data_IF_363852297699
#
_entry.id   IF_363852297699
#
_cell.length_a   1.000
_cell.length_b   1.000
_cell.length_c   1.000
_cell.angle_alpha   90.00
_cell.angle_beta   90.00
_cell.angle_gamma   90.00
#
_symmetry.space_group_name_H-M   'P 1'
#
loop_
_entity.id
_entity.type
_entity.pdbx_description
1 polymer ?
#
# COMPACT_ATOMS: atom_id res chain seq x y z
N UNK A 1 12.30 6.19 -22.58
CA UNK A 1 12.30 5.98 -21.17
C UNK A 1 11.47 5.16 -20.70
N UNK A 2 12.12 4.24 -19.62
CA UNK A 2 11.05 3.57 -18.93
C UNK A 2 10.48 4.25 -18.08
N UNK A 3 9.18 4.66 -17.45
CA UNK A 3 8.81 5.11 -16.05
C UNK A 3 9.06 4.33 -14.65
N UNK A 4 10.24 5.45 -13.97
CA UNK A 4 10.77 4.89 -12.39
C UNK A 4 8.96 5.22 -11.42
N UNK A 5 9.31 4.02 -10.97
CA UNK A 5 8.14 4.07 -9.53
C UNK A 5 9.03 3.28 -8.32
N UNK A 6 8.06 3.87 -6.95
CA UNK A 6 8.50 3.53 -6.08
C UNK A 6 8.07 2.01 -5.78
N UNK A 7 6.50 1.94 -6.52
CA UNK A 7 5.81 0.85 -6.06
C UNK A 7 4.44 1.38 -4.83
N UNK A 8 4.54 3.02 -4.67
CA UNK A 8 3.67 3.10 -3.46
C UNK A 8 2.45 4.12 -3.96
N UNK A 9 0.97 4.00 -3.40
CA UNK A 9 0.46 4.75 -3.91
C UNK A 9 0.32 5.93 -2.81
N UNK A 10 0.18 6.99 -2.62
CA UNK A 10 0.15 7.91 -1.41
C UNK A 10 -1.05 8.72 -2.00
N UNK A 11 -1.18 9.74 -0.45
CA UNK A 11 -2.56 10.59 -0.84
C UNK A 11 -1.84 11.24 0.16
N UNK A 12 -2.23 13.23 -0.28
CA UNK A 12 -1.96 14.05 1.03
C UNK A 12 -3.12 14.01 1.39
N UNK A 13 -3.02 13.88 3.25
CA UNK A 13 -3.86 14.16 4.39
C UNK A 13 -4.09 15.78 4.35
N UNK A 14 -4.79 16.32 4.39
CA UNK A 14 -5.19 17.53 4.85
C UNK A 14 -6.11 17.78 6.05
N UNK A 15 -6.28 17.01 6.44
CA UNK A 15 -7.45 17.13 7.49
C UNK A 15 -6.77 17.55 8.87
N UNK A 16 -5.22 17.21 9.01
CA UNK A 16 -4.40 17.40 10.02
C UNK A 16 -3.34 18.65 9.56
N UNK A 17 -3.08 19.11 10.22
CA UNK A 17 -1.90 20.01 10.16
C UNK A 17 -0.42 19.60 11.43
N UNK A 18 0.98 19.96 10.47
CA UNK A 18 0.64 19.99 9.00
C UNK A 18 -0.05 19.06 8.07
N UNK A 19 0.15 19.14 7.24
CA UNK A 19 -0.01 18.29 5.68
C UNK A 19 0.76 17.13 6.04
N UNK A 20 0.26 15.73 5.29
CA UNK A 20 1.07 14.40 5.44
C UNK A 20 0.79 13.73 4.39
N UNK A 21 2.16 13.37 3.78
CA UNK A 21 2.34 12.61 2.79
C UNK A 21 1.85 11.00 2.95
N UNK A 22 0.36 10.35 3.02
CA UNK A 22 0.46 8.85 3.27
C UNK A 22 0.60 7.87 2.72
N UNK A 23 0.89 6.56 3.24
CA UNK A 23 0.63 5.65 1.90
C UNK A 23 -0.19 5.45 1.93
N UNK A 24 -1.03 5.47 0.91
CA UNK A 24 -2.30 4.46 1.03
C UNK A 24 -2.19 3.12 0.38
N UNK A 25 -1.58 2.53 -0.39
CA UNK A 25 -0.94 1.61 -0.99
C UNK A 25 0.11 1.58 -1.00
N UNK A 26 0.84 -0.14 -0.84
CA UNK A 26 2.07 -0.33 -1.48
C UNK A 26 1.51 -1.68 -2.49
N UNK A 27 2.10 -1.25 -4.12
CA UNK A 27 1.96 -2.56 -4.82
C UNK A 27 2.51 -3.51 -4.46
N UNK A 28 1.50 -4.79 -4.97
CA UNK A 28 2.35 -6.23 -4.68
C UNK A 28 3.62 -6.88 -4.62
N UNK A 29 3.92 -6.10 -6.14
CA UNK A 29 5.24 -6.21 -6.32
C UNK A 29 6.07 -5.65 -6.17
N UNK A 30 5.52 -4.13 -5.21
CA UNK A 30 6.66 -3.20 -5.19
C UNK A 30 7.97 -3.56 -4.48
N UNK A 31 9.37 -2.81 -4.34
CA UNK A 31 10.16 -3.51 -4.17
C UNK A 31 10.00 -2.95 -2.10
N UNK A 32 8.96 -1.94 -1.61
CA UNK A 32 9.25 -1.66 -0.41
C UNK A 32 8.55 -3.16 0.66
N UNK A 33 7.41 -4.19 -0.59
CA UNK A 33 7.42 -5.07 0.32
C UNK A 33 8.42 -5.79 1.28
N UNK A 34 8.16 -6.21 2.82
CA UNK A 34 9.38 -6.55 3.60
C UNK A 34 10.20 -5.76 4.51
N UNK A 35 10.35 -4.27 3.46
CA UNK A 35 10.93 -3.34 4.39
C UNK A 35 10.40 -3.18 5.91
N UNK A 36 9.04 -3.15 6.01
CA UNK A 36 8.61 -2.92 7.27
C UNK A 36 7.60 -1.49 6.92
N UNK A 37 7.75 -0.84 5.91
CA UNK A 37 6.89 0.21 5.66
C UNK A 37 5.19 -0.02 5.39
N UNK A 38 4.52 0.18 6.04
CA UNK A 38 2.97 0.10 6.11
C UNK A 38 2.48 1.17 5.50
N UNK A 39 0.79 0.67 4.96
CA UNK A 39 -0.32 1.51 4.79
C UNK A 39 -0.86 2.35 6.03
N UNK A 40 -1.13 3.74 5.58
CA UNK A 40 -1.26 4.69 6.61
C UNK A 40 -0.19 5.64 7.71
N UNK A 41 1.41 4.82 6.99
CA UNK A 41 2.41 5.72 7.26
C UNK A 41 2.57 7.10 7.07
N UNK A 42 3.07 8.12 7.64
CA UNK A 42 3.28 9.13 6.69
C UNK A 42 4.95 9.14 6.19
N UNK A 43 5.27 9.36 4.93
CA UNK A 43 6.17 9.76 4.56
C UNK A 43 6.56 11.02 4.98
N UNK A 44 7.62 11.53 5.48
CA UNK A 44 8.25 12.76 6.20
C UNK A 44 9.24 13.42 5.41
N UNK A 45 10.51 12.23 5.08
CA UNK A 45 11.35 12.62 4.19
C UNK A 45 12.20 11.37 3.52
N UNK A 46 12.54 11.67 1.40
CA UNK A 46 12.75 11.02 0.88
C UNK A 46 14.37 11.85 0.44
N UNK A 47 15.33 10.43 0.30
CA UNK A 47 16.52 10.74 -0.47
C UNK A 47 17.36 12.55 0.56
N UNK A 48 16.78 12.80 1.95
CA UNK A 48 17.53 13.82 2.40
C UNK A 48 16.59 14.73 2.13
N UNK A 49 15.30 14.98 0.99
CA UNK A 49 14.59 16.03 0.98
C UNK A 49 13.04 15.88 1.71
N UNK A 50 12.64 16.57 2.46
CA UNK A 50 11.29 16.70 3.31
C UNK A 50 10.21 16.96 2.54
N UNK A 51 9.20 15.68 2.82
CA UNK A 51 7.78 15.80 2.06
C UNK A 51 6.76 16.30 2.48
N UNK A 52 7.02 17.52 2.98
CA UNK A 52 5.62 18.55 3.34
C UNK A 52 4.88 18.86 2.09
N UNK A 53 3.71 18.74 1.79
CA UNK A 53 2.98 18.63 0.79
C UNK A 53 2.63 20.41 0.12
N UNK A 54 2.30 21.22 1.32
CA UNK A 54 2.24 22.51 1.02
C UNK A 54 3.57 23.08 0.33
N UNK A 55 5.24 22.78 1.24
CA UNK A 55 6.36 23.02 0.04
C UNK A 55 6.42 22.96 -1.43
N UNK A 56 5.62 21.66 -1.88
CA UNK A 56 6.20 21.70 -2.89
C UNK A 56 4.97 21.79 -3.88
N UNK A 57 4.18 23.00 -3.51
CA UNK A 57 2.99 24.29 -4.10
C UNK A 57 2.20 23.48 -5.39
N UNK A 58 2.24 23.86 -6.56
CA UNK A 58 2.01 23.15 -7.62
C UNK A 58 2.47 21.83 -8.38
N UNK A 59 3.56 20.86 -7.66
CA UNK A 59 4.34 20.03 -7.94
C UNK A 59 4.76 18.98 -6.97
N UNK A 60 2.96 19.02 -6.15
CA UNK A 60 2.54 17.87 -5.19
C UNK A 60 2.32 16.30 -6.00
N UNK A 61 2.13 16.61 -7.00
CA UNK A 61 2.21 15.51 -8.16
C UNK A 61 3.71 14.39 -8.34
N UNK A 62 4.76 15.53 -8.17
CA UNK A 62 5.95 14.11 -7.95
C UNK A 62 6.49 13.87 -7.32
N UNK A 63 5.70 14.11 -5.87
CA UNK A 63 5.61 13.47 -4.63
C UNK A 63 5.72 12.17 -4.68
N UNK A 64 6.90 11.46 -4.12
CA UNK A 64 6.60 10.04 -3.97
C UNK A 64 5.50 9.31 -3.60
N UNK A 65 5.17 8.27 -4.52
CA UNK A 65 4.02 7.62 -5.04
C UNK A 65 2.49 8.67 -5.34
N UNK A 66 3.17 9.44 -5.93
CA UNK A 66 2.06 10.15 -6.89
C UNK A 66 2.19 10.03 -8.04
N UNK A 67 1.55 10.22 -9.05
CA UNK A 67 1.28 9.85 -10.50
C UNK A 67 2.06 10.42 -11.49
N UNK A 68 3.13 11.48 -11.31
CA UNK A 68 4.77 11.88 -11.45
C UNK A 68 5.74 11.37 -10.91
N UNK A 69 5.81 10.95 -9.67
CA UNK A 69 7.02 10.39 -9.18
C UNK A 69 8.16 10.29 -9.96
N UNK A 70 7.93 9.57 -11.10
CA UNK A 70 9.09 9.16 -12.19
C UNK A 70 9.75 11.21 -12.66
N UNK A 71 9.13 11.97 -12.72
CA UNK A 71 9.86 13.35 -13.11
C UNK A 71 10.56 13.22 -11.83
N UNK A 72 10.06 13.47 -10.61
CA UNK A 72 11.22 13.60 -9.42
C UNK A 72 12.54 13.05 -9.78
N UNK A 73 11.64 11.47 -9.99
CA UNK A 73 13.28 10.44 -9.94
C UNK A 73 14.04 10.96 -11.03
N UNK A 74 13.90 11.42 -12.63
CA UNK A 74 14.97 11.98 -13.38
C UNK A 74 15.26 12.73 -13.18
N UNK A 75 14.87 14.03 -12.74
CA UNK A 75 15.51 14.98 -12.33
C UNK A 75 16.18 15.18 -11.68
N UNK A 76 16.45 13.75 -11.00
CA UNK A 76 17.53 13.94 -9.83
C UNK A 76 18.52 12.44 -10.46
N UNK A 77 18.21 12.53 -11.99
CA UNK A 77 19.24 11.87 -12.42
C UNK A 77 19.68 10.01 -11.97
N UNK A 78 18.11 9.81 -11.58
CA UNK A 78 18.13 8.15 -10.48
C UNK A 78 17.87 7.33 -12.03
N UNK A 79 18.22 5.86 -11.61
CA UNK A 79 17.99 4.67 -12.59
C UNK A 79 16.96 3.52 -11.86
N UNK A 80 16.73 2.79 -12.66
CA UNK A 80 16.29 1.43 -11.48
C UNK A 80 17.35 0.82 -11.27
N UNK A 81 16.87 0.19 -9.82
CA UNK A 81 18.31 -0.44 -9.12
C UNK A 81 18.55 0.76 -7.69
N UNK A 82 18.72 2.15 -8.51
CA UNK A 82 19.13 2.80 -7.05
C UNK A 82 18.44 2.70 -6.01
N UNK A 83 18.83 3.25 -4.87
CA UNK A 83 17.91 2.55 -3.15
C UNK A 83 17.22 4.14 -3.45
N UNK A 84 15.73 4.01 -2.90
CA UNK A 84 15.65 5.24 -2.45
C UNK A 84 15.75 5.05 -0.56
N UNK A 85 16.27 5.86 0.34
CA UNK A 85 15.45 6.13 1.42
C UNK A 85 14.42 6.78 1.78
N UNK A 86 13.76 6.40 2.34
CA UNK A 86 12.41 7.03 3.13
C UNK A 86 12.55 7.12 4.58
N UNK A 87 12.09 8.30 5.10
CA UNK A 87 11.86 7.84 6.54
C UNK A 87 10.52 8.86 6.96
N UNK A 88 9.71 7.41 7.88
CA UNK A 88 8.39 7.26 7.87
C UNK A 88 8.56 7.41 9.46
N UNK A 89 7.10 7.87 9.64
CA UNK A 89 6.53 8.52 10.83
C UNK A 89 5.49 7.63 11.00
N UNK A 90 5.00 6.52 11.74
CA UNK A 90 3.94 6.03 12.01
C UNK A 90 3.56 6.39 12.91
N UNK A 91 2.26 6.66 13.07
CA UNK A 91 0.70 7.59 13.81
C UNK A 91 0.50 6.15 14.96
N UNK A 92 0.38 6.14 16.13
CA UNK A 92 -0.61 5.46 16.97
C UNK A 92 -1.59 6.39 17.38
N UNK A 93 -2.49 5.90 17.39
CA UNK A 93 -3.97 7.02 18.36
C UNK A 93 -3.80 6.92 19.41
N UNK A 94 -2.93 8.55 19.76
CA UNK A 94 -3.17 8.97 21.26
C UNK A 94 -1.22 9.25 21.39
N UNK A 95 -0.78 8.97 20.06
CA UNK A 95 1.08 8.95 20.89
C UNK A 95 1.83 9.70 19.54
N UNK A 96 2.76 10.23 19.81
CA UNK A 96 3.95 10.51 19.08
C UNK A 96 4.30 9.22 18.19
N UNK A 97 4.26 9.61 16.64
CA UNK A 97 4.85 8.19 16.18
C UNK A 97 5.80 7.96 15.55
N UNK A 98 6.67 7.12 16.05
CA UNK A 98 7.62 6.86 15.70
C UNK A 98 8.10 7.04 14.37
N UNK A 99 9.53 7.47 14.50
CA UNK A 99 10.68 8.01 13.01
C UNK A 99 11.15 7.08 12.74
N UNK A 100 10.87 6.11 11.57
CA UNK A 100 12.49 4.86 11.16
C UNK A 100 12.64 5.11 10.06
N UNK A 101 13.08 4.00 9.24
CA UNK A 101 13.96 4.50 7.96
C UNK A 101 13.64 3.31 7.45
N UNK A 102 13.27 3.54 6.06
CA UNK A 102 12.88 1.96 5.28
C UNK A 102 14.09 2.45 3.86
N UNK A 103 14.38 1.84 3.18
CA UNK A 103 15.37 1.51 1.92
C UNK A 103 14.61 0.38 0.81
N UNK A 104 14.40 0.55 -0.26
CA UNK A 104 14.43 0.23 -1.36
C UNK A 104 14.57 0.43 -2.70
N UNK A 105 14.81 -0.74 -3.46
CA UNK A 105 15.43 0.02 -5.16
C UNK A 105 14.12 0.53 -5.69
N UNK A 106 14.41 1.54 -6.15
CA UNK A 106 13.59 1.76 -7.58
C UNK A 106 13.71 1.10 -8.66
N UNK A 107 12.27 0.72 -9.05
CA UNK A 107 11.96 -0.50 -10.31
C UNK A 107 11.40 0.72 -11.40
N UNK A 108 11.29 -0.26 -12.83
CA UNK A 108 11.03 0.93 -14.21
C UNK A 108 9.02 0.09 -13.62
N UNK A 109 8.30 0.76 -13.88
CA UNK A 109 7.05 0.86 -13.99
C UNK A 109 6.64 0.01 -15.22
N UNK A 110 6.93 -1.54 -14.27
CA UNK A 110 6.77 -2.72 -16.03
C UNK A 110 5.21 -3.32 -16.01
N UNK A 111 4.86 -3.80 -17.10
CA UNK A 111 4.00 -4.69 -17.64
C UNK A 111 4.34 -5.92 -17.47
N UNK A 112 4.68 -6.57 -16.82
CA UNK A 112 4.94 -7.80 -16.79
C UNK A 112 3.89 -9.05 -17.42
N UNK A 113 4.75 -9.89 -18.41
CA UNK A 113 3.86 -10.81 -19.09
C UNK A 113 4.67 -12.33 -19.60
N UNK A 114 4.32 -12.80 -19.87
CA UNK A 114 4.42 -14.28 -19.98
C UNK A 114 5.54 -14.57 -21.54
N UNK A 115 6.00 -15.82 -21.71
CA UNK A 115 6.09 -16.42 -23.06
C UNK A 115 5.77 -16.50 -24.06
N UNK A 116 4.17 -16.08 -23.82
CA UNK A 116 2.94 -15.97 -25.21
C UNK A 116 2.48 -14.53 -24.53
N UNK A 117 3.26 -13.70 -24.37
CA UNK A 117 2.68 -11.97 -24.29
C UNK A 117 1.56 -11.40 -23.86
N UNK A 118 1.32 -12.51 -22.78
CA UNK A 118 0.08 -12.21 -22.08
C UNK A 118 0.33 -11.54 -21.08
N UNK A 119 -0.53 -10.34 -20.68
CA UNK A 119 -0.32 -9.47 -19.27
C UNK A 119 -0.47 -10.35 -17.89
N UNK A 120 0.89 -10.21 -16.84
CA UNK A 120 0.62 -10.89 -15.55
C UNK A 120 -0.06 -9.87 -14.53
N UNK A 121 -0.69 -9.96 -13.54
CA UNK A 121 -0.87 -9.24 -12.58
C UNK A 121 0.69 -8.85 -11.21
N UNK A 122 1.91 -9.81 -11.60
CA UNK A 122 3.14 -9.45 -10.77
C UNK A 122 4.34 -10.55 -11.99
N UNK A 123 5.40 -10.43 -11.39
CA UNK A 123 6.33 -11.19 -12.56
C UNK A 123 6.00 -12.88 -12.14
N UNK A 124 5.46 -13.44 -11.02
CA UNK A 124 5.11 -15.16 -10.69
C UNK A 124 3.72 -14.87 -10.75
N UNK A 125 2.84 -13.86 -10.95
CA UNK A 125 1.34 -13.52 -11.05
C UNK A 125 0.84 -13.91 -12.05
N UNK A 126 -0.40 -14.52 -11.69
CA UNK A 126 -1.57 -14.76 -12.92
C UNK A 126 -1.45 -13.76 -14.06
N UNK A 127 -2.06 -14.96 -15.43
CA UNK A 127 -2.38 -13.83 -16.58
C UNK A 127 -3.60 -12.88 -15.89
N UNK A 128 -3.83 -11.53 -16.14
CA UNK A 128 -4.81 -11.02 -15.66
C UNK A 128 -6.44 -10.86 -16.43
N UNK A 129 -6.34 -11.33 -17.67
CA UNK A 129 -7.93 -11.84 -17.92
C UNK A 129 -7.78 -13.40 -17.61
N UNK A 130 -7.25 -14.32 -17.06
CA UNK A 130 -7.10 -15.57 -16.75
C UNK A 130 -8.28 -15.37 -15.84
N UNK A 131 -9.66 -16.97 -15.85
CA UNK A 131 -10.17 -17.26 -14.94
C UNK A 131 -9.64 -17.93 -13.92
N UNK A 132 -10.17 -18.41 -13.00
CA UNK A 132 -9.71 -18.66 -12.08
C UNK A 132 -10.60 -20.12 -11.24
N UNK A 133 -11.46 -20.19 -12.25
CA UNK A 133 -13.31 -21.13 -11.42
C UNK A 133 -13.91 -20.32 -10.44
N UNK A 134 -13.59 -19.07 -10.18
CA UNK A 134 -14.38 -17.98 -9.58
C UNK A 134 -15.04 -17.00 -10.03
N UNK A 135 -16.00 -16.25 -9.84
CA UNK A 135 -16.19 -15.65 -10.55
C UNK A 135 -15.50 -13.93 -10.85
N UNK A 136 -15.83 -13.75 -12.34
CA UNK A 136 -14.48 -13.24 -13.32
C UNK A 136 -12.86 -13.09 -13.21
N UNK A 137 -12.26 -12.30 -13.75
CA UNK A 137 -10.93 -12.67 -14.20
C UNK A 137 -10.05 -12.74 -12.81
N UNK A 138 -9.01 -12.65 -12.96
CA UNK A 138 -7.53 -12.29 -11.84
C UNK A 138 -7.76 -10.87 -11.28
N UNK A 139 -8.08 -9.94 -12.48
CA UNK A 139 -8.00 -8.46 -12.46
C UNK A 139 -9.14 -8.09 -12.14
N UNK A 140 -10.19 -8.69 -12.44
CA UNK A 140 -11.67 -8.24 -11.87
C UNK A 140 -11.72 -8.47 -10.47
N UNK A 141 -10.73 -9.27 -9.77
CA UNK A 141 -10.02 -9.64 -8.42
C UNK A 141 -9.61 -8.93 -7.88
N UNK A 142 -8.50 -8.81 -8.42
CA UNK A 142 -7.53 -8.47 -7.98
C UNK A 142 -7.61 -6.33 -7.33
N UNK A 143 -7.73 -5.93 -8.40
CA UNK A 143 -8.25 -4.67 -8.23
C UNK A 143 -8.68 -4.10 -6.91
N UNK A 144 -10.15 -4.79 -7.20
CA UNK A 144 -11.01 -4.22 -5.90
C UNK A 144 -10.68 -4.76 -4.79
N UNK A 145 -9.88 -6.09 -4.70
CA UNK A 145 -8.99 -6.82 -3.64
C UNK A 145 -8.24 -5.39 -3.04
N UNK A 146 -7.56 -5.09 -3.37
CA UNK A 146 -6.30 -4.43 -3.08
C UNK A 146 -6.92 -2.79 -2.82
N UNK A 147 -7.89 -2.47 -3.32
CA UNK A 147 -8.47 -1.01 -3.11
C UNK A 147 -9.14 -1.44 -1.27
N UNK A 148 -9.97 -2.54 -0.85
CA UNK A 148 -10.12 -2.84 0.33
C UNK A 148 -9.28 -3.33 1.07
N UNK A 149 -7.90 -3.82 0.77
CA UNK A 149 -6.64 -4.29 1.75
C UNK A 149 -6.44 -2.41 2.07
N UNK A 150 -6.39 -1.74 1.11
CA UNK A 150 -5.82 -0.17 1.24
C UNK A 150 -7.14 0.30 2.48
N UNK A 151 -7.58 0.45 2.51
CA UNK A 151 -8.85 0.95 3.29
C UNK A 151 -8.94 0.16 4.80
N UNK A 152 -8.83 -1.60 4.66
CA UNK A 152 -8.40 -1.72 5.56
C UNK A 152 -7.62 -1.87 6.48
N UNK A 153 -6.19 -1.63 6.06
CA UNK A 153 -4.93 -1.64 6.67
C UNK A 153 -4.69 -0.39 7.23
N UNK A 154 -5.61 0.67 6.54
CA UNK A 154 -5.66 2.38 7.55
C UNK A 154 -5.77 2.69 8.35
N UNK A 155 -5.93 2.27 9.46
CA UNK A 155 -6.15 1.57 10.94
C UNK A 155 -6.59 3.51 11.60
N UNK A 156 -6.47 4.47 11.10
CA UNK A 156 -6.63 5.19 11.44
C UNK A 156 -7.55 6.03 10.88
N UNK A 157 -7.91 5.77 9.40
CA UNK A 157 -9.09 6.26 8.41
C UNK A 157 -10.37 5.33 8.74
N UNK A 158 -10.46 3.98 9.64
CA UNK A 158 -11.20 3.37 9.63
C UNK A 158 -12.90 4.52 10.48
N UNK A 159 -13.51 4.14 9.36
CA UNK A 159 -14.68 5.07 9.71
C UNK A 159 -15.65 4.60 10.53
N UNK A 160 -16.60 4.78 11.21
CA UNK A 160 -17.43 4.78 12.41
C UNK A 160 -18.31 3.50 12.29
N UNK A 161 -18.47 3.30 10.90
CA UNK A 161 -19.31 2.13 10.69
C UNK A 161 -18.20 1.04 10.46
N UNK A 162 -16.98 1.10 10.92
CA UNK A 162 -16.02 -0.16 10.29
C UNK A 162 -16.59 -1.35 11.48
N UNK A 163 -16.70 -2.35 11.04
CA UNK A 163 -17.27 -3.48 12.41
C UNK A 163 -16.29 -4.86 12.19
N UNK A 164 -15.35 -4.80 12.85
CA UNK A 164 -14.19 -5.65 13.09
C UNK A 164 -14.61 -7.55 12.23
N UNK A 165 -16.13 -7.56 13.19
CA UNK A 165 -16.60 -9.09 12.93
C UNK A 165 -17.13 -8.93 11.52
N UNK A 166 -17.72 -7.86 11.17
CA UNK A 166 -18.75 -7.67 9.92
C UNK A 166 -17.63 -8.13 8.73
N UNK A 167 -16.30 -7.33 8.73
CA UNK A 167 -15.16 -7.18 7.82
C UNK A 167 -14.40 -8.59 7.80
N UNK A 168 -14.24 -8.98 8.85
CA UNK A 168 -13.37 -10.48 9.24
C UNK A 168 -13.75 -11.27 8.71
N UNK A 169 -15.09 -11.47 8.90
CA UNK A 169 -16.60 -12.57 7.87
C UNK A 169 -16.33 -12.48 6.77
N UNK A 170 -16.38 -11.56 5.57
CA UNK A 170 -16.82 -10.82 4.39
C UNK A 170 -15.00 -11.36 4.03
N UNK A 171 -14.34 -10.62 4.53
CA UNK A 171 -12.79 -11.74 4.28
C UNK A 171 -12.55 -12.55 3.73
N UNK A 172 -13.15 -13.20 4.96
CA UNK A 172 -12.68 -14.98 4.99
C UNK A 172 -13.65 -15.73 3.72
N UNK A 173 -14.94 -15.23 3.92
CA UNK A 173 -16.01 -15.81 2.98
C UNK A 173 -16.00 -15.66 1.23
N UNK A 174 -15.79 -14.60 0.91
CA UNK A 174 -15.42 -13.83 -0.15
C UNK A 174 -14.21 -13.64 -0.90
N UNK A 175 -13.19 -14.06 0.21
CA UNK A 175 -12.05 -14.29 -0.50
C UNK A 175 -10.84 -14.81 -0.09
N UNK A 176 -11.28 -15.36 0.96
CA UNK A 176 -10.08 -16.52 1.44
C UNK A 176 -9.64 -18.21 0.85
N UNK A 177 -10.92 -17.97 -0.08
CA UNK A 177 -10.50 -19.38 -1.25
C UNK A 177 -9.48 -18.98 -2.25
N UNK A 178 -9.89 -17.33 -2.90
CA UNK A 178 -9.19 -17.26 -3.79
C UNK A 178 -7.63 -17.07 -3.99
N UNK A 179 -7.76 -16.16 -2.48
CA UNK A 179 -6.12 -16.13 -1.67
C UNK A 179 -5.41 -17.25 -1.54
N UNK A 180 -5.87 -17.92 -1.09
CA UNK A 180 -5.60 -19.36 -1.22
C UNK A 180 -5.37 -20.47 -2.14
N UNK A 181 -5.92 -20.21 -3.19
CA UNK A 181 -5.22 -20.54 -4.25
C UNK A 181 -4.97 -19.96 -5.27
N UNK A 182 -4.32 -18.49 -4.90
CA UNK A 182 -3.29 -17.42 -5.43
C UNK A 182 -1.89 -18.30 -5.10
N UNK A 183 -1.81 -18.10 -3.70
CA UNK A 183 -0.52 -19.04 -3.07
C UNK A 183 -0.08 -20.59 -3.41
N UNK A 184 -1.21 -21.14 -3.16
CA UNK A 184 -0.71 -22.27 -4.53
C UNK A 184 -0.49 -22.31 -5.37
N UNK A 185 -1.31 -21.92 -7.05
CA UNK A 185 -1.29 -21.98 -8.17
C UNK A 185 0.06 -20.71 -8.65
N UNK A 186 0.51 -19.64 -7.80
CA UNK A 186 1.46 -18.81 -8.10
C UNK A 186 2.48 -18.92 -7.23
N UNK A 187 2.99 -19.46 -6.80
CA UNK A 187 3.78 -19.69 -5.59
C UNK A 187 4.99 -18.34 -6.12
N UNK A 188 4.96 -17.06 -5.47
CA UNK A 188 6.31 -16.02 -5.83
C UNK A 188 5.88 -15.03 -5.04
N UNK A 189 6.43 -13.84 -4.81
CA UNK A 189 6.20 -12.34 -4.65
C UNK A 189 5.00 -11.61 -4.40
N UNK A 190 4.42 -11.91 -5.35
CA UNK A 190 2.90 -11.37 -5.54
C UNK A 190 2.30 -12.17 -4.47
N UNK A 191 2.24 -13.74 -4.71
CA UNK A 191 1.05 -14.22 -4.07
C UNK A 191 1.47 -13.88 -2.41
N UNK A 192 2.97 -14.03 -2.32
CA UNK A 192 2.88 -13.73 -0.66
C UNK A 192 2.41 -12.35 -0.10
N UNK A 193 2.30 -11.24 -0.77
CA UNK A 193 2.08 -10.23 -0.71
C UNK A 193 0.50 -10.14 -0.70
N UNK A 194 -0.29 -10.14 -1.26
CA UNK A 194 -1.49 -10.68 -1.33
C UNK A 194 -1.59 -11.30 -0.03
N UNK A 195 -1.14 -12.79 0.22
CA UNK A 195 -1.20 -13.17 1.70
C UNK A 195 -0.92 -12.47 2.79
N UNK A 196 0.32 -11.49 3.02
CA UNK A 196 0.77 -10.66 3.77
C UNK A 196 -0.38 -9.66 4.14
N UNK A 197 -1.43 -8.65 3.26
CA UNK A 197 -1.83 -8.02 3.24
C UNK A 197 -3.39 -8.71 3.98
N UNK A 198 -3.65 -10.03 3.11
CA UNK A 198 -4.71 -10.46 3.55
C UNK A 198 -5.37 -10.46 5.37
N UNK A 199 -3.68 -12.18 5.48
CA UNK A 199 -3.48 -12.38 6.98
C UNK A 199 -3.79 -10.84 7.91
N UNK A 200 -3.02 -10.05 7.81
CA UNK A 200 -2.81 -8.28 8.30
C UNK A 200 -3.99 -8.06 8.44
N UNK A 201 -5.25 -7.70 7.25
CA UNK A 201 -6.45 -7.24 7.31
C UNK A 201 -7.03 -7.97 8.51
N UNK A 202 -6.92 -9.55 8.39
CA UNK A 202 -8.09 -10.10 8.77
C UNK A 202 -7.37 -9.90 10.77
N UNK A 203 -6.84 -9.88 11.03
CA UNK A 203 -5.68 -9.93 12.54
C UNK A 203 -6.23 -8.38 12.67
N UNK A 204 -6.51 -7.42 12.03
CA UNK A 204 -6.68 -6.20 12.50
C UNK A 204 -8.02 -5.80 12.35
N UNK A 205 -9.11 -6.66 11.95
CA UNK A 205 -10.41 -6.61 12.00
C UNK A 205 -11.03 -7.47 13.04
N UNK A 206 -9.83 -8.50 13.91
CA UNK A 206 -10.46 -9.18 15.00
C UNK A 206 -9.59 -8.73 16.37
N UNK A 207 -9.05 -7.10 15.85
CA UNK A 207 -8.82 -6.56 17.17
C UNK A 207 -9.72 -6.26 17.59
N UNK A 208 -10.10 -6.20 19.21
CA UNK A 208 -10.91 -5.26 19.80
C UNK A 208 -10.62 -4.06 19.75
N UNK A 209 -11.83 -3.30 19.33
CA UNK A 209 -11.91 -1.88 19.21
C UNK A 209 -11.50 -1.07 20.21
N UNK A 210 -10.61 -0.58 20.35
CA UNK A 210 -10.17 1.25 21.25
C UNK A 210 -11.35 1.97 20.86
N UNK A 211 -12.78 1.74 22.24
CA UNK A 211 -13.63 2.38 22.30
C UNK A 211 -13.30 4.17 22.47
N UNK A 212 -13.73 4.83 21.91
CA UNK A 212 -13.76 6.25 22.10
C UNK A 212 -13.36 6.29 23.49
N UNK A 213 -12.39 6.76 24.48
CA UNK A 213 -12.17 7.41 25.83
C UNK A 213 -13.04 8.39 26.10
N UNK A 214 -14.55 7.74 26.80
CA UNK A 214 -15.23 8.75 27.54
C UNK A 214 -14.41 9.90 27.71
N UNK A 215 -15.04 11.20 27.78
CA UNK A 215 -14.62 12.46 28.22
C UNK A 215 -14.52 12.13 29.67
N UNK A 216 -13.35 12.31 30.28
CA UNK A 216 -12.85 12.19 31.87
C UNK A 216 -13.85 13.61 32.56
N UNK A 217 -15.07 13.35 33.73
CA UNK A 217 -15.92 14.46 33.71
C UNK A 217 -14.65 15.14 34.53
N UNK A 218 -14.19 16.18 34.53
CA UNK A 218 -13.52 16.94 35.78
C UNK A 218 -13.94 17.83 36.67
N UNK A 219 -14.01 16.97 37.62
CA UNK A 219 -14.50 17.99 39.13
C UNK A 219 -15.09 18.95 39.10
#
# INVERSE_FOLDING_TARGET
MADLTSGLTTFIDKSVEPWRLRVEAIAWASPFRGSGLLVGDTIVIADGVAMEPPAFGNRTWELVGQYGEDARFRSAGRNAGDEIKLWVKRGRPGAEGEVFTVIAPLVERQSWRNADNRELLGPDGPVTMERDGFDGSWMGWAEPFQRLMAKLLDVERRTVSFNGDFEARELVERHGARVALAVERYPGRWSASVKEDYERALMLAKQPQAGPEAPSAAS
#
